data_IF_441107733773
#
_entry.id   IF_441107733773
#
_cell.length_a   1.000
_cell.length_b   1.000
_cell.length_c   1.000
_cell.angle_alpha   90.00
_cell.angle_beta   90.00
_cell.angle_gamma   90.00
#
_symmetry.space_group_name_H-M   'P 1'
#
loop_
_entity.id
_entity.type
_entity.pdbx_description
1 polymer ?
#
# COMPACT_ATOMS: atom_id res chain seq x y z
N UNK A 1 -12.17 -35.50 17.88
CA UNK A 1 -11.35 -34.97 16.40
C UNK A 1 -10.45 -33.44 17.27
N UNK A 2 -9.18 -33.68 17.52
CA UNK A 2 -8.72 -33.11 18.37
C UNK A 2 -7.04 -33.42 18.67
N UNK A 3 -6.39 -34.01 17.66
CA UNK A 3 -4.72 -34.86 17.77
C UNK A 3 -3.82 -33.64 16.41
N UNK A 4 -4.05 -33.34 15.58
CA UNK A 4 -3.25 -32.87 14.72
C UNK A 4 -2.63 -31.27 15.13
N UNK A 5 -2.94 -30.71 15.84
CA UNK A 5 -2.16 -29.14 15.74
C UNK A 5 -1.38 -29.18 17.05
N UNK A 6 -1.23 -30.34 18.03
CA UNK A 6 -0.29 -30.06 18.97
C UNK A 6 1.32 -30.13 18.56
N UNK A 7 1.11 -30.98 17.02
CA UNK A 7 2.46 -31.05 16.88
C UNK A 7 2.85 -30.45 15.79
N UNK A 8 1.73 -29.63 15.04
CA UNK A 8 2.47 -28.94 14.12
C UNK A 8 3.22 -27.10 15.01
N UNK A 9 2.22 -27.03 16.00
CA UNK A 9 2.77 -25.74 16.55
C UNK A 9 3.98 -26.04 17.89
N UNK A 10 4.31 -27.28 18.04
CA UNK A 10 5.95 -27.65 18.60
C UNK A 10 7.00 -27.75 17.10
N UNK A 11 6.49 -28.36 16.05
CA UNK A 11 7.54 -28.06 15.15
C UNK A 11 7.76 -26.65 14.54
N UNK A 12 6.83 -25.69 14.68
CA UNK A 12 7.16 -24.29 14.34
C UNK A 12 8.20 -23.76 15.58
N UNK A 13 7.30 -24.01 16.69
CA UNK A 13 8.53 -23.52 18.02
C UNK A 13 9.86 -23.63 18.00
N UNK A 14 10.09 -25.43 17.68
CA UNK A 14 11.48 -25.84 17.27
C UNK A 14 12.04 -25.19 16.16
N UNK A 15 11.66 -24.60 15.18
CA UNK A 15 12.03 -24.41 14.03
C UNK A 15 12.90 -22.87 14.16
N UNK A 16 11.82 -22.22 14.91
CA UNK A 16 11.55 -20.87 15.30
C UNK A 16 12.97 -20.66 16.60
N UNK A 17 13.05 -21.21 17.41
CA UNK A 17 14.32 -21.76 18.24
C UNK A 17 15.70 -21.74 17.78
N UNK A 18 15.33 -23.11 16.64
CA UNK A 18 16.62 -23.14 16.17
C UNK A 18 16.98 -22.00 14.92
N UNK A 19 16.45 -21.11 14.08
CA UNK A 19 16.19 -19.95 14.13
C UNK A 19 16.80 -19.19 14.95
N UNK A 20 17.00 -18.65 15.89
CA UNK A 20 17.33 -17.60 16.76
C UNK A 20 18.54 -18.79 17.08
N UNK A 21 18.98 -19.53 17.51
CA UNK A 21 19.86 -19.71 17.77
C UNK A 21 21.70 -20.13 16.55
N UNK A 22 20.49 -19.98 15.78
CA UNK A 22 21.51 -20.23 14.59
C UNK A 22 21.76 -18.11 14.39
N UNK A 23 21.30 -17.33 14.85
CA UNK A 23 21.66 -16.06 14.67
C UNK A 23 22.28 -15.57 15.57
N UNK A 24 22.18 -16.05 16.62
CA UNK A 24 23.42 -15.69 17.91
C UNK A 24 25.05 -16.45 17.72
N UNK A 25 25.24 -17.47 16.47
CA UNK A 25 26.51 -18.07 16.43
C UNK A 25 27.01 -16.91 15.24
N UNK A 26 26.72 -16.04 14.82
CA UNK A 26 27.22 -15.08 14.01
C UNK A 26 28.24 -13.72 14.87
N UNK A 27 29.55 -14.31 14.90
CA UNK A 27 30.54 -13.08 15.67
C UNK A 27 30.62 -12.39 14.02
N UNK A 28 29.89 -11.37 14.49
CA UNK A 28 30.42 -10.05 13.59
C UNK A 28 31.64 -9.10 13.75
N UNK A 29 32.57 -9.48 13.81
CA UNK A 29 33.93 -9.32 13.22
C UNK A 29 33.90 -7.72 12.64
N UNK A 30 33.36 -6.43 13.23
CA UNK A 30 33.23 -5.36 12.95
C UNK A 30 34.83 -4.83 12.81
N UNK A 31 35.82 -5.10 11.61
CA UNK A 31 36.55 -4.31 11.84
C UNK A 31 36.84 -2.91 11.38
N UNK A 32 36.74 -2.35 11.93
CA UNK A 32 36.59 -0.04 11.95
C UNK A 32 37.92 0.10 11.36
N UNK A 33 37.90 0.35 10.27
CA UNK A 33 38.76 1.14 9.44
C UNK A 33 37.95 2.50 9.38
N UNK A 34 37.81 3.37 10.16
CA UNK A 34 37.45 4.58 10.17
C UNK A 34 38.95 5.30 9.05
N UNK A 35 38.52 5.12 8.31
CA UNK A 35 39.19 6.10 6.76
C UNK A 35 38.42 7.49 7.57
N UNK A 36 38.99 8.97 8.20
CA UNK A 36 38.41 10.13 8.25
C UNK A 36 38.72 10.69 6.62
N UNK A 37 37.52 10.54 6.18
CA UNK A 37 36.93 11.28 4.96
C UNK A 37 37.47 12.62 5.07
N UNK A 38 38.72 13.09 4.88
CA UNK A 38 38.70 14.74 4.78
C UNK A 38 37.23 15.30 3.98
N UNK A 39 36.65 16.37 3.96
CA UNK A 39 35.83 17.37 3.06
C UNK A 39 36.09 17.56 1.91
N UNK A 40 36.19 16.38 0.81
CA UNK A 40 36.59 16.59 -0.75
C UNK A 40 35.12 17.09 -1.09
N UNK A 41 35.24 18.71 -1.30
CA UNK A 41 34.02 19.15 -2.07
C UNK A 41 33.12 18.37 -3.07
N UNK A 42 32.34 17.30 -2.73
CA UNK A 42 31.37 16.50 -3.24
C UNK A 42 30.87 17.34 -3.77
N UNK A 43 30.69 17.54 -4.98
CA UNK A 43 29.64 18.36 -6.05
C UNK A 43 28.77 17.05 -5.88
N UNK A 44 27.48 17.65 -4.86
CA UNK A 44 26.45 16.98 -4.95
C UNK A 44 25.89 17.48 -6.31
N UNK A 45 25.85 16.45 -7.52
CA UNK A 45 25.16 16.46 -8.36
C UNK A 45 23.95 16.23 -7.49
N UNK A 46 22.74 17.01 -7.99
CA UNK A 46 21.23 17.22 -7.31
C UNK A 46 20.80 16.20 -8.43
N UNK A 47 20.48 14.87 -8.61
CA UNK A 47 20.19 13.93 -9.40
C UNK A 47 19.13 14.51 -10.16
N UNK A 48 19.14 14.27 -11.60
CA UNK A 48 18.00 14.53 -12.20
C UNK A 48 16.90 13.76 -11.84
N UNK A 49 15.73 14.47 -11.35
CA UNK A 49 14.28 13.68 -11.46
C UNK A 49 13.96 13.31 -12.57
N UNK A 50 13.59 12.02 -12.53
CA UNK A 50 12.79 11.29 -13.68
C UNK A 50 11.80 11.39 -13.40
N UNK A 51 10.81 11.57 -14.03
CA UNK A 51 9.33 10.85 -13.86
C UNK A 51 8.57 10.43 -15.29
N UNK A 52 7.51 9.17 -15.28
CA UNK A 52 7.21 8.24 -16.19
C UNK A 52 5.89 9.13 -16.93
N UNK A 53 5.75 10.47 -16.75
CA UNK A 53 4.06 11.62 -17.33
C UNK A 53 4.30 10.54 -18.56
N UNK A 54 4.84 9.82 -19.61
CA UNK A 54 4.65 9.27 -20.95
C UNK A 54 4.74 7.90 -20.82
N UNK A 55 4.22 7.23 -19.87
CA UNK A 55 5.11 5.67 -19.38
C UNK A 55 6.55 5.62 -19.95
N UNK A 56 7.33 6.60 -20.18
CA UNK A 56 8.70 6.76 -20.36
C UNK A 56 9.42 7.67 -19.02
N UNK A 57 10.65 7.12 -18.39
CA UNK A 57 11.21 8.07 -17.39
C UNK A 57 11.49 8.88 -18.65
N UNK A 58 11.42 10.61 -17.97
CA UNK A 58 11.97 11.63 -18.61
C UNK A 58 12.14 12.84 -17.61
N UNK A 59 13.04 13.63 -17.75
CA UNK A 59 13.13 14.97 -17.15
C UNK A 59 11.95 15.72 -16.49
N UNK A 60 11.90 16.24 -15.38
CA UNK A 60 10.91 16.31 -14.47
C UNK A 60 11.05 18.03 -15.56
N UNK A 61 12.18 18.25 -16.11
CA UNK A 61 12.41 19.96 -16.52
C UNK A 61 11.92 20.02 -17.99
N UNK A 62 11.92 18.80 -18.46
CA UNK A 62 11.29 19.26 -20.14
C UNK A 62 9.92 18.73 -19.84
N UNK A 63 9.26 18.42 -18.60
CA UNK A 63 8.14 18.29 -19.25
C UNK A 63 7.15 19.08 -18.20
N UNK A 64 5.97 19.70 -19.32
CA UNK A 64 5.21 20.57 -19.52
C UNK A 64 4.03 20.26 -18.42
N UNK A 65 3.75 18.94 -17.87
CA UNK A 65 2.99 18.73 -17.09
C UNK A 65 3.20 18.58 -15.73
N UNK A 66 2.48 19.39 -14.79
CA UNK A 66 2.97 19.51 -12.90
C UNK A 66 2.87 18.50 -12.57
N UNK A 67 3.79 17.67 -11.88
CA UNK A 67 4.00 16.68 -11.15
C UNK A 67 4.67 16.87 -9.61
N UNK A 68 4.23 15.88 -8.51
CA UNK A 68 4.69 16.11 -7.53
C UNK A 68 5.46 14.48 -7.45
N UNK A 69 6.55 14.78 -6.86
CA UNK A 69 7.58 13.08 -6.64
C UNK A 69 7.16 12.97 -5.26
N UNK A 70 7.14 11.84 -4.97
CA UNK A 70 7.66 11.55 -2.81
C UNK A 70 8.24 10.31 -3.15
N UNK A 71 9.63 10.96 -2.87
CA UNK A 71 11.02 9.75 -3.00
C UNK A 71 10.73 8.68 -1.77
N UNK A 72 11.85 7.90 -2.03
CA UNK A 72 11.40 6.50 -0.58
C UNK A 72 12.13 7.56 0.67
N UNK A 73 12.89 9.11 0.59
CA UNK A 73 13.28 9.53 1.84
C UNK A 73 11.87 10.14 2.37
N UNK A 74 10.98 10.70 1.36
CA UNK A 74 9.69 11.23 1.55
C UNK A 74 8.77 10.37 2.13
N UNK A 75 8.79 9.63 2.11
CA UNK A 75 7.46 8.28 2.53
C UNK A 75 8.03 7.63 3.70
N UNK A 76 9.61 7.32 4.08
CA UNK A 76 10.07 6.82 4.86
C UNK A 76 10.15 7.68 5.67
N UNK A 77 10.54 9.28 5.76
CA UNK A 77 10.10 10.08 6.62
C UNK A 77 8.88 10.71 7.46
N UNK A 78 8.05 9.95 6.32
CA UNK A 78 6.34 10.70 6.97
C UNK A 78 6.14 9.90 7.59
N UNK A 79 6.13 8.72 8.42
CA UNK A 79 5.82 7.38 9.12
C UNK A 79 4.16 7.31 9.04
N UNK A 80 4.08 7.68 7.77
CA UNK A 80 2.16 7.32 7.25
C UNK A 80 2.16 5.59 7.56
N UNK A 81 0.81 5.61 8.28
CA UNK A 81 0.22 4.59 8.65
C UNK A 81 0.03 3.54 7.58
N UNK A 82 -0.57 4.55 6.42
CA UNK A 82 -1.18 3.69 5.23
C UNK A 82 -0.88 4.59 4.06
N UNK A 83 -0.91 4.14 2.60
CA UNK A 83 -0.78 4.58 1.98
C UNK A 83 -1.48 6.01 1.37
N UNK A 84 -2.64 5.69 1.75
CA UNK A 84 -4.26 6.87 1.65
C UNK A 84 -2.98 8.46 2.53
N UNK A 85 -2.96 7.89 4.16
CA UNK A 85 -2.35 8.69 4.93
C UNK A 85 -1.26 9.36 4.08
N UNK A 86 -0.14 8.79 3.61
CA UNK A 86 0.97 9.09 2.88
C UNK A 86 0.82 9.97 1.81
N UNK A 87 -0.23 10.29 0.80
CA UNK A 87 -0.71 10.67 0.27
C UNK A 87 -1.67 12.30 0.53
N UNK A 88 -2.42 12.15 1.51
CA UNK A 88 -3.32 13.31 2.47
C UNK A 88 -1.50 14.31 2.99
N UNK A 89 -0.86 13.63 4.08
CA UNK A 89 0.08 14.28 4.61
C UNK A 89 1.07 15.32 4.04
N UNK A 90 1.46 14.15 2.35
CA UNK A 90 1.93 14.91 1.41
C UNK A 90 1.68 16.31 0.96
N UNK A 91 0.19 16.71 1.17
CA UNK A 91 -0.70 17.69 0.58
C UNK A 91 -0.59 17.64 -1.00
N UNK A 92 -0.56 17.02 -1.82
CA UNK A 92 -0.78 16.80 -3.06
C UNK A 92 -1.87 16.00 -3.20
N UNK A 93 -2.93 15.79 -2.58
CA UNK A 93 -4.34 15.43 -3.00
C UNK A 93 -5.33 15.13 -1.80
N UNK A 94 -6.50 15.48 -1.81
CA UNK A 94 -7.12 14.97 -0.52
C UNK A 94 -7.83 13.92 -0.48
N UNK A 95 -8.16 13.14 1.17
CA UNK A 95 -8.71 11.76 1.06
C UNK A 95 -10.00 11.92 2.44
N UNK A 96 -10.36 10.86 1.03
CA UNK A 96 -11.93 11.00 2.39
C UNK A 96 -11.59 9.79 2.75
N UNK A 97 -11.75 9.71 4.20
CA UNK A 97 -11.73 8.45 5.02
C UNK A 97 -12.69 8.36 5.53
N UNK A 98 -13.17 6.94 5.76
CA UNK A 98 -14.70 6.75 6.49
C UNK A 98 -14.05 5.38 7.28
N UNK A 99 -13.23 5.43 7.31
CA UNK A 99 -12.60 4.02 8.14
C UNK A 99 -10.94 3.89 8.30
N UNK A 100 -10.16 3.55 9.15
CA UNK A 100 -8.70 3.27 9.53
C UNK A 100 -7.94 3.33 7.89
N UNK A 101 -8.84 2.04 7.54
CA UNK A 101 -7.63 1.47 6.53
C UNK A 101 -8.67 1.84 5.38
N UNK A 102 -7.35 2.13 4.29
CA UNK A 102 -8.23 2.88 2.96
C UNK A 102 -8.46 4.52 2.79
N UNK A 103 -9.75 4.67 1.79
CA UNK A 103 -9.65 5.69 1.69
C UNK A 103 -9.86 6.27 -0.33
N UNK A 104 -10.76 7.50 -0.42
CA UNK A 104 -10.71 7.70 -1.41
C UNK A 104 -9.94 9.06 -2.07
N UNK A 105 -9.37 8.85 -2.98
CA UNK A 105 -8.61 9.98 -3.46
C UNK A 105 -8.70 10.73 -4.24
N UNK A 106 -8.78 12.07 -3.82
CA UNK A 106 -9.13 13.36 -4.74
C UNK A 106 -8.48 13.95 -5.57
N UNK A 107 -8.03 14.69 -6.65
CA UNK A 107 -6.92 15.18 -7.20
C UNK A 107 -8.28 16.31 -7.73
N UNK A 108 -7.38 17.60 -7.17
CA UNK A 108 -8.01 18.89 -7.36
C UNK A 108 -9.39 18.67 -7.77
N UNK A 109 -10.35 18.09 -6.83
CA UNK A 109 -11.66 17.84 -7.36
C UNK A 109 -12.02 17.09 -8.25
N UNK A 110 -11.00 15.81 -8.49
CA UNK A 110 -11.51 14.76 -9.55
C UNK A 110 -11.53 13.29 -8.57
N UNK A 111 -12.49 12.79 -8.43
CA UNK A 111 -12.55 11.07 -7.67
C UNK A 111 -12.79 10.40 -8.03
N UNK A 112 -12.77 9.14 -8.08
CA UNK A 112 -13.23 8.13 -8.01
C UNK A 112 -12.56 7.45 -9.35
N UNK A 113 -13.56 6.98 -10.45
CA UNK A 113 -13.08 6.84 -11.72
C UNK A 113 -12.38 7.72 -12.84
N UNK A 114 -12.51 9.06 -12.20
CA UNK A 114 -11.77 10.64 -12.98
C UNK A 114 -10.23 10.28 -12.45
N UNK A 115 -10.06 9.84 -11.33
CA UNK A 115 -8.47 10.03 -11.15
C UNK A 115 -8.28 8.52 -11.08
N UNK A 116 -6.48 7.84 -12.00
CA UNK A 116 -6.23 7.17 -12.00
C UNK A 116 -5.51 6.33 -10.66
N UNK A 117 -5.73 5.33 -10.20
CA UNK A 117 -4.40 4.73 -9.72
C UNK A 117 -3.43 3.87 -10.46
N UNK A 118 -2.20 3.90 -10.47
CA UNK A 118 -1.30 2.70 -10.99
C UNK A 118 -0.29 2.53 -10.26
N UNK A 119 -0.15 0.99 -9.73
CA UNK A 119 1.39 0.15 -9.67
C UNK A 119 1.56 -0.30 -10.30
N UNK A 120 3.34 -0.43 -10.59
CA UNK A 120 4.26 -0.91 -11.34
C UNK A 120 3.66 -0.75 -12.80
N UNK A 121 3.18 0.18 -13.02
CA UNK A 121 2.99 0.13 -14.57
C UNK A 121 1.14 -0.26 -14.68
N UNK A 122 1.05 -1.54 -13.92
CA UNK A 122 -0.64 -1.56 -13.79
C UNK A 122 -1.75 -1.07 -12.95
N UNK A 123 -2.90 -0.70 -14.38
CA UNK A 123 -3.72 0.22 -13.37
C UNK A 123 -4.80 -0.73 -12.56
N UNK A 124 -4.91 -0.04 -11.39
CA UNK A 124 -5.51 -0.72 -9.85
C UNK A 124 -7.16 -0.24 -9.94
N UNK A 125 -7.36 0.86 -10.75
CA UNK A 125 -8.64 0.85 -11.70
C UNK A 125 -9.96 -0.16 -11.89
N UNK A 126 -10.69 -0.62 -11.62
CA UNK A 126 -11.18 -1.79 -11.65
C UNK A 126 -13.11 -1.38 -12.06
N UNK A 127 -13.87 -2.48 -12.06
CA UNK A 127 -15.29 -2.56 -12.31
C UNK A 127 -16.18 -2.27 -10.86
N UNK A 128 -15.37 -2.31 -9.87
CA UNK A 128 -16.28 -2.36 -8.40
C UNK A 128 -15.93 -0.93 -8.36
N UNK A 129 -17.42 -0.06 -8.46
CA UNK A 129 -17.77 0.92 -8.02
C UNK A 129 -18.26 1.36 -6.47
N UNK A 130 -17.96 1.65 -6.21
CA UNK A 130 -18.47 2.18 -4.45
C UNK A 130 -19.47 3.50 -4.55
N UNK A 131 -20.48 3.80 -5.53
CA UNK A 131 -20.80 5.05 -5.79
C UNK A 131 -20.22 6.03 -5.94
N UNK A 132 -18.80 6.07 -6.56
CA UNK A 132 -17.40 6.62 -6.79
C UNK A 132 -16.63 6.78 -5.65
N UNK A 133 -16.62 5.83 -4.68
CA UNK A 133 -15.55 6.42 -3.34
C UNK A 133 -14.86 4.44 -3.34
N UNK A 134 -13.60 4.78 -4.55
CA UNK A 134 -12.70 3.69 -4.65
C UNK A 134 -11.93 3.54 -3.44
N UNK A 135 -12.09 2.05 -3.40
CA UNK A 135 -10.96 1.89 -1.89
C UNK A 135 -9.60 0.94 -1.82
N UNK A 136 -9.36 1.21 -3.61
CA UNK A 136 -8.38 0.58 -3.90
C UNK A 136 -6.56 0.36 -3.28
N UNK A 137 -7.19 1.60 -2.93
CA UNK A 137 -5.20 2.19 -2.21
C UNK A 137 -5.03 1.52 -0.79
N UNK A 138 -6.44 0.86 -0.32
CA UNK A 138 -5.81 -0.02 1.22
C UNK A 138 -4.99 -1.49 0.67
N UNK A 139 -4.96 -1.88 -0.92
CA UNK A 139 -3.95 -2.79 -1.31
C UNK A 139 -3.23 -2.89 -1.93
N UNK A 140 -2.42 -1.44 -1.05
CA UNK A 140 -0.60 -0.65 -1.27
C UNK A 140 -0.40 -0.17 -0.34
N UNK A 141 1.11 -1.05 0.01
CA UNK A 141 1.64 -1.27 1.46
C UNK A 141 2.69 -0.23 0.71
N UNK A 142 2.63 1.28 1.36
CA UNK A 142 3.28 2.39 1.53
C UNK A 142 5.33 1.72 1.73
N UNK A 143 5.05 0.91 3.13
CA UNK A 143 6.53 0.26 2.85
C UNK A 143 7.55 -0.71 2.00
N UNK A 144 6.49 -0.42 1.07
CA UNK A 144 7.26 -1.72 0.00
C UNK A 144 7.54 -0.74 -1.26
N UNK A 145 7.03 0.87 -1.38
CA UNK A 145 7.11 1.23 -2.41
C UNK A 145 9.02 2.46 -2.26
N UNK A 146 9.17 2.23 -3.85
CA UNK A 146 10.65 3.36 -3.56
C UNK A 146 9.62 4.98 -3.98
N UNK A 147 8.63 4.96 -4.87
CA UNK A 147 8.26 6.23 -4.82
C UNK A 147 6.82 6.23 -5.48
N UNK A 148 6.23 7.99 -5.21
CA UNK A 148 5.12 7.86 -5.87
C UNK A 148 4.91 9.66 -6.68
N UNK A 149 4.46 8.63 -7.74
CA UNK A 149 4.31 10.14 -9.11
C UNK A 149 2.95 10.91 -9.00
N UNK A 150 2.80 12.12 -8.63
CA UNK A 150 1.56 12.33 -8.62
C UNK A 150 1.58 13.25 -9.69
N UNK A 151 0.67 13.15 -11.29
CA UNK A 151 0.63 13.62 -12.42
C UNK A 151 -0.77 14.34 -12.00
N UNK A 152 -0.68 16.00 -12.04
CA UNK A 152 -1.84 16.71 -12.30
C UNK A 152 -2.60 16.96 -13.86
N UNK A 153 -3.43 16.54 -13.99
CA UNK A 153 -4.24 16.92 -14.77
C UNK A 153 -4.32 16.12 -16.21
N UNK A 154 -4.93 16.06 -17.09
CA UNK A 154 -5.63 15.16 -18.07
C UNK A 154 -4.55 14.56 -18.74
N UNK A 155 -4.01 13.31 -18.36
CA UNK A 155 -3.51 12.45 -19.04
C UNK A 155 -4.32 11.07 -19.96
N UNK A 156 -5.26 11.27 -20.05
CA UNK A 156 -6.25 10.42 -20.53
C UNK A 156 -5.46 9.54 -21.94
N UNK A 157 -4.77 10.46 -22.66
CA UNK A 157 -4.54 10.24 -23.93
C UNK A 157 -3.35 9.21 -23.71
N UNK A 158 -2.49 9.30 -22.23
CA UNK A 158 -1.40 8.36 -22.30
C UNK A 158 -2.30 6.92 -21.42
N UNK A 159 -3.13 7.30 -20.70
CA UNK A 159 -2.97 6.17 -19.86
C UNK A 159 -4.81 5.81 -19.72
N UNK A 160 -5.14 6.29 -20.79
CA UNK A 160 -6.68 6.16 -20.92
C UNK A 160 -7.66 6.76 -19.92
N UNK A 161 -8.98 6.14 -19.72
CA UNK A 161 -10.50 7.00 -19.34
C UNK A 161 -10.27 7.50 -18.08
N UNK A 162 -9.66 6.73 -17.31
CA UNK A 162 -10.40 7.57 -15.60
C UNK A 162 -8.61 8.27 -15.47
N UNK A 163 -7.89 8.44 -16.37
CA UNK A 163 -6.86 9.89 -16.07
C UNK A 163 -7.29 11.37 -16.38
N UNK A 164 -8.33 11.44 -15.84
CA UNK A 164 -9.34 12.69 -16.44
C UNK A 164 -8.52 14.19 -15.25
N UNK A 165 -8.70 13.76 -14.25
CA UNK A 165 -8.31 14.55 -13.30
C UNK A 165 -6.73 14.73 -13.03
N UNK A 166 -6.33 12.76 -13.24
CA UNK A 166 -4.76 12.68 -13.37
C UNK A 166 -4.20 11.07 -12.49
N UNK A 167 -2.94 10.97 -12.44
CA UNK A 167 -2.58 10.06 -12.37
C UNK A 167 -1.54 9.96 -11.19
N UNK A 168 -1.79 9.34 -10.15
CA UNK A 168 -1.00 8.42 -8.86
C UNK A 168 -0.28 7.12 -8.79
N UNK A 169 0.76 7.40 -9.43
CA UNK A 169 1.42 6.05 -9.92
C UNK A 169 2.31 5.76 -9.11
N UNK A 170 2.19 4.91 -8.30
CA UNK A 170 3.15 4.15 -7.19
C UNK A 170 4.12 2.83 -7.83
N UNK A 171 5.18 3.37 -7.36
CA UNK A 171 6.38 2.11 -7.64
C UNK A 171 7.10 1.20 -6.49
N UNK A 172 6.82 0.13 -6.49
CA UNK A 172 7.69 -0.56 -5.60
C UNK A 172 9.26 -0.57 -5.60
N UNK A 173 9.15 -0.76 -4.71
CA UNK A 173 11.14 -1.07 -4.78
C UNK A 173 11.30 -2.61 -5.99
N UNK A 174 12.49 -1.81 -6.57
CA UNK A 174 13.02 -3.01 -8.05
C UNK A 174 13.97 -3.86 -7.17
N UNK A 175 13.84 -5.05 -7.91
CA UNK A 175 15.49 -6.18 -7.54
C UNK A 175 16.38 -5.60 -8.42
N UNK A 176 17.44 -5.70 -7.27
CA UNK A 176 18.87 -4.65 -7.87
C UNK A 176 19.72 -5.91 -7.96
N UNK A 177 20.22 -6.04 -9.33
CA UNK A 177 21.54 -7.14 -9.54
C UNK A 177 22.81 -6.49 -9.11
N UNK A 178 23.63 -7.48 -8.94
CA UNK A 178 25.27 -7.21 -7.80
C UNK A 178 25.90 -6.55 -8.98
N UNK A 179 26.77 -5.16 -8.84
CA UNK A 179 27.62 -4.76 -9.59
C UNK A 179 28.55 -5.41 -9.85
N UNK A 180 29.64 -5.15 -11.38
CA UNK A 180 30.36 -5.59 -11.98
C UNK A 180 31.82 -6.86 -11.13
N UNK A 181 31.66 -5.45 -10.08
CA UNK A 181 32.87 -6.32 -9.42
C UNK A 181 32.26 -7.01 -8.19
N UNK A 182 31.08 -7.23 -7.99
CA UNK A 182 30.55 -8.16 -6.96
C UNK A 182 30.08 -9.53 -8.05
N UNK A 183 30.49 -10.36 -6.59
CA UNK A 183 29.51 -11.70 -7.20
C UNK A 183 27.76 -11.89 -7.11
N UNK A 184 27.82 -11.34 -5.55
CA UNK A 184 26.08 -11.17 -5.36
C UNK A 184 26.25 -9.74 -4.84
N UNK A 185 24.51 -9.63 -4.81
CA UNK A 185 24.07 -8.11 -3.94
C UNK A 185 23.41 -8.92 -2.99
N UNK A 186 23.25 -8.41 -1.13
CA UNK A 186 22.50 -8.44 -0.57
C UNK A 186 21.87 -7.25 -0.42
N UNK A 187 20.72 -6.79 0.07
CA UNK A 187 20.10 -5.98 0.79
C UNK A 187 19.01 -6.69 1.50
N UNK A 188 18.43 -6.26 3.03
CA UNK A 188 17.74 -6.98 3.82
C UNK A 188 17.50 -5.41 4.63
N UNK A 189 16.25 -5.17 5.00
CA UNK A 189 15.40 -4.19 5.53
C UNK A 189 14.45 -4.41 6.45
N UNK A 190 14.81 -4.54 7.32
CA UNK A 190 13.66 -4.76 8.52
C UNK A 190 13.25 -3.19 9.75
N UNK A 191 12.10 -3.20 9.86
CA UNK A 191 11.18 -1.95 10.89
C UNK A 191 10.12 -2.98 11.55
N UNK A 192 9.85 -2.33 12.79
CA UNK A 192 8.84 -2.30 13.43
C UNK A 192 8.09 -0.79 13.99
N UNK A 193 7.26 -0.49 13.75
CA UNK A 193 6.44 0.71 13.90
C UNK A 193 5.56 0.32 14.75
N UNK A 194 5.32 1.47 15.72
CA UNK A 194 4.00 1.47 16.97
C UNK A 194 3.22 2.41 17.20
N UNK A 195 2.38 2.68 16.80
CA UNK A 195 1.30 4.13 17.02
C UNK A 195 0.47 4.28 18.08
N UNK A 196 0.74 5.26 18.63
CA UNK A 196 -0.61 5.14 19.93
C UNK A 196 -1.90 5.39 19.81
N UNK A 197 -2.15 6.41 18.83
CA UNK A 197 -3.54 6.42 18.41
C UNK A 197 -4.62 5.66 18.66
N UNK A 198 -4.15 4.37 18.15
CA UNK A 198 -4.66 3.01 17.75
C UNK A 198 -4.20 1.95 17.94
N UNK A 199 -2.96 1.48 18.83
CA UNK A 199 -2.01 0.93 19.18
C UNK A 199 -1.43 -0.03 17.88
N UNK A 200 -1.47 0.68 16.74
CA UNK A 200 -0.66 -0.19 16.01
C UNK A 200 0.76 -0.49 16.08
N UNK A 201 0.49 -1.80 15.37
CA UNK A 201 1.75 -2.35 15.32
C UNK A 201 1.94 -2.97 13.85
N UNK A 202 3.17 -2.30 13.14
CA UNK A 202 3.52 -2.76 11.80
C UNK A 202 4.70 -3.41 12.03
N UNK A 203 5.04 -4.18 11.41
CA UNK A 203 6.58 -4.81 11.49
C UNK A 203 6.42 -5.16 9.80
N UNK A 204 7.98 -4.77 8.97
CA UNK A 204 8.25 -4.94 7.69
C UNK A 204 9.37 -5.70 7.95
N UNK A 205 9.68 -6.09 6.52
CA UNK A 205 10.66 -6.84 6.19
C UNK A 205 11.04 -6.66 4.97
N UNK A 206 12.16 -6.67 3.87
CA UNK A 206 12.37 -6.68 2.66
C UNK A 206 13.85 -7.40 2.49
N UNK A 207 13.80 -8.17 1.59
CA UNK A 207 15.11 -8.90 1.21
C UNK A 207 15.19 -8.84 -0.11
N UNK A 208 16.42 -8.22 -1.21
CA UNK A 208 17.24 -8.39 -2.03
C UNK A 208 18.27 -9.31 -2.34
N UNK A 209 17.74 -10.26 -3.41
CA UNK A 209 19.28 -11.21 -3.36
C UNK A 209 19.78 -10.78 -5.09
N UNK A 210 20.80 -10.66 -5.52
CA UNK A 210 21.17 -10.19 -6.88
C UNK A 210 22.86 -10.91 -7.25
N UNK A 211 22.69 -11.31 -8.25
CA UNK A 211 23.35 -12.05 -9.12
C UNK A 211 23.48 -10.65 -10.23
N UNK A 212 24.63 -11.35 -11.26
CA UNK A 212 25.36 -10.52 -12.32
C UNK A 212 23.57 -10.22 -13.31
N UNK A 213 23.21 -11.74 -13.75
CA UNK A 213 22.09 -11.40 -14.27
C UNK A 213 20.40 -11.43 -13.76
N UNK A 214 20.52 -11.75 -12.96
CA UNK A 214 19.34 -12.43 -11.61
C UNK A 214 19.69 -11.77 -11.15
N UNK A 215 18.25 -11.00 -10.01
CA UNK A 215 17.66 -10.57 -9.02
C UNK A 215 16.16 -11.12 -8.16
N UNK A 216 16.43 -11.10 -7.28
CA UNK A 216 14.65 -11.31 -6.54
C UNK A 216 14.96 -10.26 -5.24
N UNK A 217 13.76 -9.67 -5.34
CA UNK A 217 13.37 -9.14 -3.99
C UNK A 217 11.72 -9.71 -3.56
N UNK A 218 11.85 -9.69 -2.28
CA UNK A 218 10.69 -10.07 -1.23
C UNK A 218 10.64 -9.41 0.05
N UNK A 219 9.04 -8.43 -0.24
CA UNK A 219 8.76 -8.04 0.78
C UNK A 219 7.11 -8.46 1.28
N UNK A 220 7.56 -8.37 2.64
CA UNK A 220 6.27 -8.75 3.50
C UNK A 220 6.15 -7.62 5.09
N UNK A 221 5.20 -6.95 4.79
CA UNK A 221 4.67 -6.52 5.83
C UNK A 221 3.08 -6.84 6.46
N UNK A 222 2.83 -7.14 7.82
CA UNK A 222 1.86 -7.27 8.61
C UNK A 222 1.61 -6.04 9.60
N UNK A 223 0.31 -5.38 9.67
CA UNK A 223 -0.26 -4.07 10.32
C UNK A 223 -1.35 -4.56 11.09
N UNK A 224 -1.05 -4.67 12.46
CA UNK A 224 -2.62 -4.75 13.06
C UNK A 224 -2.86 -2.93 13.61
N UNK A 225 -3.79 -2.75 13.90
CA UNK A 225 -4.85 -1.72 13.87
C UNK A 225 -5.74 -2.06 15.13
N UNK A 226 -5.58 -1.13 16.67
CA UNK A 226 -6.43 -1.75 17.16
C UNK A 226 -7.68 -0.36 17.13
N UNK A 227 -8.78 0.10 17.89
CA UNK A 227 -9.53 0.95 17.82
C UNK A 227 -8.90 2.26 18.04
N UNK A 228 -9.20 3.30 17.09
CA UNK A 228 -8.90 4.98 16.90
C UNK A 228 -8.66 5.73 18.33
N UNK A 229 -8.65 6.01 18.87
CA UNK A 229 -8.11 6.85 19.75
C UNK A 229 -8.10 8.40 19.13
N UNK A 230 -9.37 9.22 19.49
CA UNK A 230 -9.42 10.77 19.28
C UNK A 230 -8.53 11.53 20.00
N UNK A 231 -8.40 13.16 19.56
CA UNK A 231 -7.72 13.91 20.84
C UNK A 231 -8.70 14.42 21.81
N UNK A 232 -8.45 15.19 22.90
CA UNK A 232 -9.38 15.38 23.86
C UNK A 232 -9.25 17.03 23.52
N UNK A 233 -8.45 17.41 22.63
CA UNK A 233 -7.95 18.65 22.06
C UNK A 233 -8.64 19.23 21.04
N UNK A 234 -9.70 20.03 20.72
CA UNK A 234 -10.83 19.94 19.85
C UNK A 234 -10.07 21.66 19.38
N UNK A 235 -10.69 21.52 17.86
CA UNK A 235 -10.95 22.51 17.10
C UNK A 235 -12.18 23.21 17.92
N UNK A 236 -11.84 24.54 17.77
CA UNK A 236 -13.15 25.62 18.49
C UNK A 236 -14.50 25.66 16.80
N UNK A 237 -13.88 25.47 16.19
CA UNK A 237 -14.84 25.47 14.96
C UNK A 237 -15.67 23.58 15.16
N UNK A 238 -15.65 23.38 15.72
CA UNK A 238 -16.13 21.80 16.16
C UNK A 238 -17.19 21.83 17.35
N UNK A 239 -18.62 21.16 17.28
CA UNK A 239 -19.16 21.21 18.26
C UNK A 239 -18.37 20.18 19.36
N UNK A 240 -19.05 20.68 20.73
CA UNK A 240 -18.26 19.61 21.95
C UNK A 240 -18.45 18.38 21.57
N UNK A 241 -19.16 17.73 20.78
CA UNK A 241 -19.36 16.24 21.00
C UNK A 241 -18.50 16.07 19.85
N UNK A 242 -17.87 16.64 18.65
CA UNK A 242 -17.23 16.18 17.40
C UNK A 242 -16.21 15.36 17.84
N UNK A 243 -16.21 14.25 17.01
CA UNK A 243 -15.68 13.03 17.59
C UNK A 243 -14.92 12.46 18.47
N UNK A 244 -16.26 12.38 19.53
CA UNK A 244 -16.89 11.61 20.93
C UNK A 244 -17.78 10.40 20.37
N UNK A 245 -18.08 9.20 20.57
CA UNK A 245 -18.73 7.83 20.61
C UNK A 245 -18.89 7.94 22.22
N UNK A 246 -20.01 8.12 21.73
CA UNK A 246 -20.67 8.21 23.67
C UNK A 246 -21.35 6.73 24.21
N UNK A 247 -21.54 6.36 22.35
CA UNK A 247 -22.35 4.43 23.05
C UNK A 247 -21.82 3.56 21.52
N UNK A 248 -21.81 2.28 21.89
CA UNK A 248 -21.69 1.67 20.43
C UNK A 248 -22.61 0.56 20.90
N UNK A 249 -23.10 -0.28 19.62
CA UNK A 249 -24.08 -1.67 20.03
C UNK A 249 -22.86 -3.08 19.92
N UNK A 250 -23.61 -3.50 20.93
CA UNK A 250 -23.18 -4.76 21.47
C UNK A 250 -24.59 -6.06 21.16
N UNK A 251 -24.48 -6.80 21.12
CA UNK A 251 -25.43 -8.09 20.85
C UNK A 251 -25.26 -9.09 21.97
N UNK A 252 -26.28 -8.49 23.06
CA UNK A 252 -26.58 -9.38 24.19
C UNK A 252 -27.40 -10.26 24.15
N UNK A 253 -27.32 -11.45 24.45
CA UNK A 253 -28.85 -12.49 24.81
C UNK A 253 -29.33 -12.74 23.25
N UNK A 254 -28.70 -12.20 22.14
CA UNK A 254 -29.21 -12.22 20.78
C UNK A 254 -30.22 -10.97 20.50
N UNK A 255 -30.02 -10.24 21.49
CA UNK A 255 -30.55 -8.53 21.28
C UNK A 255 -29.66 -7.42 20.87
N UNK A 256 -29.79 -6.58 20.13
CA UNK A 256 -29.34 -5.26 20.16
C UNK A 256 -29.29 -4.25 21.35
N UNK A 257 -27.67 -4.07 22.15
CA UNK A 257 -28.11 -3.20 22.94
C UNK A 257 -27.35 -1.83 22.69
N UNK A 258 -27.45 -0.78 23.27
CA UNK A 258 -26.61 0.00 23.41
C UNK A 258 -25.78 0.15 24.54
N UNK A 259 -24.68 0.46 23.89
CA UNK A 259 -23.36 0.05 25.70
C UNK A 259 -23.15 1.49 25.69
N UNK A 260 -23.16 2.17 26.61
CA UNK A 260 -22.66 3.46 26.98
C UNK A 260 -20.67 3.14 26.74
N UNK A 261 -19.97 3.74 26.09
CA UNK A 261 -18.70 4.02 26.02
C UNK A 261 -18.09 4.58 26.87
N UNK A 262 -17.02 3.65 28.10
CA UNK A 262 -16.11 3.99 29.34
C UNK A 262 -15.14 4.86 28.68
N UNK A 263 -14.83 5.25 27.53
CA UNK A 263 -13.87 6.25 26.57
C UNK A 263 -14.44 6.72 25.64
N UNK A 264 -15.25 7.64 25.99
CA UNK A 264 -16.03 8.60 24.28
C UNK A 264 -14.86 8.79 23.32
N UNK A 265 -13.63 9.17 23.99
CA UNK A 265 -12.76 9.63 22.35
C UNK A 265 -12.24 8.33 21.99
N UNK A 266 -12.64 6.79 22.51
CA UNK A 266 -12.05 5.57 21.43
C UNK A 266 -13.55 5.35 20.47
N UNK A 267 -12.84 5.24 19.49
CA UNK A 267 -14.02 5.20 18.21
C UNK A 267 -13.91 3.07 18.24
N UNK A 268 -14.58 2.60 19.28
CA UNK A 268 -15.15 1.47 19.51
C UNK A 268 -15.62 1.04 18.06
N UNK A 269 -14.95 -0.63 17.87
CA UNK A 269 -15.37 -1.31 16.20
C UNK A 269 -14.45 -0.32 15.00
N UNK A 270 -13.49 0.48 15.15
CA UNK A 270 -12.65 0.70 14.25
C UNK A 270 -11.10 0.09 13.48
N UNK A 271 -10.90 -1.19 14.69
CA UNK A 271 -9.55 -1.61 14.08
C UNK A 271 -9.42 -2.86 13.33
N UNK A 272 -8.31 -2.47 12.58
CA UNK A 272 -8.32 -4.01 11.55
C UNK A 272 -6.83 -4.87 11.42
N UNK A 273 -6.10 -5.56 10.46
CA UNK A 273 -5.37 -6.04 10.18
C UNK A 273 -4.70 -6.58 8.63
N UNK A 274 -3.59 -5.98 8.43
CA UNK A 274 -3.36 -6.16 6.97
C UNK A 274 -2.18 -7.44 6.66
N UNK A 275 -2.08 -7.81 5.76
CA UNK A 275 -1.24 -8.58 5.56
C UNK A 275 -0.39 -8.12 3.98
N UNK A 276 0.33 -7.73 3.58
CA UNK A 276 0.83 -7.70 2.54
C UNK A 276 2.16 -8.30 1.73
N UNK A 277 2.47 -8.96 0.71
CA UNK A 277 3.60 -9.58 -0.23
C UNK A 277 3.61 -8.88 -1.13
N UNK A 278 5.05 -8.94 -1.47
CA UNK A 278 5.36 -8.58 -3.32
C UNK A 278 6.78 -9.46 -3.17
N UNK A 279 6.86 -10.21 -4.25
CA UNK A 279 7.46 -10.92 -4.78
C UNK A 279 8.24 -10.33 -6.26
N UNK A 280 9.50 -9.93 -6.70
CA UNK A 280 9.46 -9.58 -7.92
C UNK A 280 10.80 -10.46 -8.31
N UNK A 281 11.01 -10.35 -9.36
CA UNK A 281 12.04 -11.40 -10.03
C UNK A 281 12.84 -10.46 -10.95
N UNK A 282 13.76 -10.16 -11.53
CA UNK A 282 14.77 -9.76 -12.65
C UNK A 282 15.88 -10.79 -13.24
N UNK A 283 15.32 -10.50 -14.46
CA UNK A 283 16.60 -10.99 -15.77
C UNK A 283 17.10 -10.35 -16.78
N UNK A 284 18.51 -10.02 -16.31
CA UNK A 284 18.88 -9.18 -17.23
C UNK A 284 19.15 -10.27 -19.00
N UNK A 285 18.94 -10.58 -19.55
CA UNK A 285 18.78 -11.53 -21.12
C UNK A 285 20.20 -11.15 -21.62
N UNK A 286 20.20 -10.14 -22.16
CA UNK A 286 21.19 -9.47 -22.82
C UNK A 286 21.67 -7.68 -22.03
N UNK A 287 22.41 -6.78 -22.10
CA UNK A 287 22.97 -5.53 -22.04
C UNK A 287 21.57 -4.49 -22.54
N UNK A 288 20.80 -4.92 -23.60
CA UNK A 288 19.44 -4.29 -24.15
C UNK A 288 18.02 -4.82 -23.59
N UNK A 289 17.71 -6.39 -23.02
CA UNK A 289 16.90 -7.17 -22.92
C UNK A 289 16.60 -7.22 -21.54
N UNK A 290 15.81 -6.76 -20.86
CA UNK A 290 14.91 -7.37 -19.70
C UNK A 290 13.82 -8.37 -19.78
N UNK A 291 13.77 -9.03 -18.36
CA UNK A 291 12.44 -9.39 -17.78
C UNK A 291 12.28 -9.78 -16.89
N UNK A 292 11.08 -9.15 -16.33
CA UNK A 292 10.77 -8.86 -15.23
C UNK A 292 9.78 -9.71 -14.82
N UNK A 293 9.16 -10.53 -13.54
CA UNK A 293 8.06 -11.25 -12.87
C UNK A 293 7.70 -10.30 -11.86
N UNK A 294 6.44 -9.96 -11.59
CA UNK A 294 5.61 -9.10 -10.16
C UNK A 294 4.57 -10.03 -9.75
N UNK A 295 4.78 -10.64 -8.08
CA UNK A 295 3.65 -10.48 -7.60
C UNK A 295 3.53 -10.22 -6.71
N UNK A 296 2.22 -9.86 -6.20
CA UNK A 296 1.96 -8.66 -4.97
C UNK A 296 0.40 -9.14 -4.41
N UNK A 297 0.74 -9.23 -3.50
CA UNK A 297 -0.92 -9.88 -2.48
C UNK A 297 -0.78 -9.22 -1.15
N UNK A 298 -2.26 -8.38 -1.41
CA UNK A 298 -3.09 -7.83 -0.23
C UNK A 298 -3.92 -8.77 0.34
N UNK A 299 -4.22 -8.82 1.75
CA UNK A 299 -5.46 -8.87 2.43
C UNK A 299 -5.16 -8.16 3.68
N UNK A 300 -7.19 -8.17 3.63
CA UNK A 300 -7.18 -7.16 5.25
C UNK A 300 -8.04 -7.98 6.11
N UNK A 301 -8.04 -7.77 7.21
CA UNK A 301 -9.70 -8.42 7.95
C UNK A 301 -10.57 -7.24 7.51
N UNK A 302 -11.76 -7.26 8.35
CA UNK A 302 -12.88 -6.68 8.39
C UNK A 302 -12.59 -4.95 8.53
N UNK A 303 -12.88 -4.15 7.91
CA UNK A 303 -12.69 -2.98 8.18
C UNK A 303 -13.87 -2.19 8.37
N UNK A 304 -14.02 -1.78 9.58
CA UNK A 304 -15.33 -1.24 9.93
C UNK A 304 -15.01 0.44 9.51
N UNK A 305 -16.81 0.55 8.59
CA UNK A 305 -16.93 2.14 9.00
C UNK A 305 -17.53 2.68 10.54
N UNK A 306 -16.29 2.80 11.19
CA UNK A 306 -16.64 3.87 12.58
C UNK A 306 -17.84 4.73 11.84
N UNK A 307 -17.48 6.04 10.68
CA UNK A 307 -18.37 6.93 10.23
C UNK A 307 -19.83 6.64 10.31
N UNK A 308 -20.44 5.19 9.88
CA UNK A 308 -21.38 5.07 9.89
C UNK A 308 -22.45 3.97 11.37
N UNK A 309 -21.12 4.03 11.66
CA UNK A 309 -21.55 3.07 13.34
C UNK A 309 -21.85 4.12 14.13
N UNK A 310 -21.92 5.48 14.45
CA UNK A 310 -22.27 6.77 14.87
C UNK A 310 -23.25 7.55 14.32
N UNK A 311 -24.06 6.81 12.73
CA UNK A 311 -25.09 7.72 12.90
C UNK A 311 -26.62 7.63 13.72
N UNK A 312 -27.13 8.62 13.92
CA UNK A 312 -28.48 8.45 14.61
C UNK A 312 -29.73 7.70 14.12
N UNK A 313 -30.06 6.69 14.69
CA UNK A 313 -31.66 6.30 14.17
C UNK A 313 -32.64 6.79 14.88
N UNK A 314 -33.69 6.13 14.91
CA UNK A 314 -35.31 6.42 15.27
C UNK A 314 -34.92 5.60 16.96
N UNK A 315 -34.31 4.48 17.31
CA UNK A 315 -34.18 4.23 18.04
C UNK A 315 -32.77 3.76 18.98
N UNK A 316 -32.09 4.71 18.61
CA UNK A 316 -30.57 4.80 18.98
C UNK A 316 -29.85 4.73 18.13
N UNK A 317 -28.87 3.94 17.56
CA UNK A 317 -27.85 3.95 16.16
C UNK A 317 -28.69 3.43 15.01
N UNK A 318 -28.78 4.00 13.61
CA UNK A 318 -29.14 3.43 12.44
C UNK A 318 -28.37 1.60 12.16
N UNK A 319 -27.18 1.79 12.40
CA UNK A 319 -26.63 0.72 12.17
C UNK A 319 -25.89 -0.44 13.74
N UNK A 320 -25.81 -1.09 13.85
CA UNK A 320 -25.45 -2.19 14.92
C UNK A 320 -24.06 -2.66 13.97
N UNK A 321 -24.09 -2.77 12.74
CA UNK A 321 -22.55 -3.49 11.52
C UNK A 321 -22.60 -3.08 10.61
N UNK A 322 -21.50 -1.98 10.29
CA UNK A 322 -21.23 -1.84 8.71
C UNK A 322 -19.63 -1.70 9.03
N UNK A 323 -19.41 -2.40 8.22
CA UNK A 323 -17.59 -2.79 7.71
C UNK A 323 -17.39 -3.03 5.89
N UNK A 324 -16.42 -2.63 5.89
CA UNK A 324 -16.07 -3.14 4.56
C UNK A 324 -14.92 -4.75 4.80
N UNK A 325 -14.63 -5.68 3.89
CA UNK A 325 -13.59 -6.43 3.60
C UNK A 325 -14.49 -7.83 4.31
N UNK A 326 -13.60 -9.23 4.33
CA UNK A 326 -12.23 -8.71 3.70
C UNK A 326 -11.95 -8.29 2.03
N UNK A 327 -11.45 -7.52 2.11
CA UNK A 327 -10.74 -7.18 1.15
C UNK A 327 -8.98 -7.79 0.81
N UNK A 328 -8.93 -8.85 -0.68
CA UNK A 328 -7.92 -9.11 -0.90
C UNK A 328 -8.00 -8.79 -2.51
N UNK A 329 -6.43 -8.84 -2.94
CA UNK A 329 -5.75 -8.70 -3.89
C UNK A 329 -4.75 -9.22 -4.54
N UNK A 330 -4.73 -9.84 -5.63
CA UNK A 330 -3.59 -10.85 -6.17
C UNK A 330 -3.25 -9.90 -7.72
N UNK A 331 -1.89 -9.82 -7.43
CA UNK A 331 -1.39 -9.25 -9.36
C UNK A 331 -0.38 -9.80 -9.61
N UNK A 332 -0.39 -10.49 -10.82
CA UNK A 332 0.84 -10.65 -11.54
C UNK A 332 1.30 -10.13 -12.58
N UNK A 333 1.98 -9.47 -12.79
CA UNK A 333 2.45 -9.22 -13.91
C UNK A 333 4.16 -9.55 -14.43
N UNK A 334 3.73 -9.59 -15.79
CA UNK A 334 5.40 -9.70 -16.41
C UNK A 334 5.40 -8.57 -17.88
N UNK A 335 6.72 -8.13 -17.60
CA UNK A 335 7.13 -7.52 -18.17
C UNK A 335 8.72 -7.60 -19.15
N UNK A 336 8.41 -7.65 -20.17
CA UNK A 336 9.78 -7.51 -21.00
C UNK A 336 10.31 -5.96 -21.76
N UNK A 337 11.48 -5.67 -21.27
CA UNK A 337 12.17 -3.92 -21.63
C UNK A 337 13.38 -4.34 -22.41
N UNK A 338 12.93 -3.75 -23.99
CA UNK A 338 14.56 -3.58 -24.92
C UNK A 338 14.43 -2.54 -25.25
N UNK A 339 15.96 -2.32 -24.46
CA UNK A 339 16.42 -0.38 -25.11
C UNK A 339 17.52 -0.59 -25.95
N UNK A 340 17.56 0.14 -27.01
CA UNK A 340 18.01 -0.04 -28.24
C UNK A 340 18.61 1.78 -28.50
N UNK A 341 19.88 2.51 -28.23
CA UNK A 341 19.51 3.47 -28.45
C UNK A 341 20.53 4.17 -29.93
N UNK A 342 21.22 3.28 -30.74
CA UNK A 342 21.13 3.09 -32.10
C UNK A 342 20.19 2.78 -33.25
N UNK A 343 19.29 2.07 -32.98
CA UNK A 343 17.93 1.80 -33.37
C UNK A 343 17.32 2.77 -34.00
N UNK A 344 16.31 2.36 -35.28
CA UNK A 344 14.92 3.67 -35.36
C UNK A 344 14.14 2.99 -34.06
N UNK A 345 14.12 1.86 -33.87
CA UNK A 345 13.12 2.05 -32.36
C UNK A 345 13.72 1.60 -31.19
N UNK A 346 13.76 2.85 -30.46
CA UNK A 346 14.79 2.89 -29.23
C UNK A 346 14.16 2.39 -27.86
N UNK A 347 12.94 1.79 -27.51
CA UNK A 347 12.36 1.50 -26.78
C UNK A 347 11.33 0.50 -27.24
N UNK A 348 11.07 -0.64 -26.48
CA UNK A 348 10.06 -1.41 -26.40
C UNK A 348 9.67 -2.24 -25.00
N UNK A 349 8.50 -2.01 -24.62
CA UNK A 349 8.06 -2.68 -23.65
C UNK A 349 6.68 -3.32 -23.55
N UNK A 350 6.91 -4.22 -23.19
CA UNK A 350 5.59 -5.30 -23.49
C UNK A 350 5.53 -5.93 -22.03
N UNK A 351 4.14 -5.37 -21.50
CA UNK A 351 3.49 -5.75 -20.33
C UNK A 351 2.24 -6.69 -20.69
N UNK A 352 2.27 -7.78 -19.94
CA UNK A 352 0.68 -8.41 -19.37
C UNK A 352 0.82 -9.13 -17.93
N UNK A 353 -0.25 -8.75 -17.40
CA UNK A 353 -0.79 -8.92 -16.14
C UNK A 353 -2.29 -9.24 -16.39
N UNK A 354 -2.22 -10.05 -14.52
CA UNK A 354 -3.78 -10.24 -14.66
C UNK A 354 -3.72 -10.12 -12.54
N UNK A 355 -5.20 -9.34 -12.54
CA UNK A 355 -5.88 -9.28 -11.09
C UNK A 355 -6.50 -10.00 -10.40
N UNK A 356 -6.72 -10.64 -9.49
CA UNK A 356 -8.05 -10.96 -9.15
C UNK A 356 -8.30 -9.89 -7.34
N UNK A 357 -9.50 -9.72 -7.80
CA UNK A 357 -9.82 -8.33 -6.61
C UNK A 357 -10.79 -8.98 -5.88
N UNK A 358 -11.20 -9.27 -4.40
CA UNK A 358 -12.55 -9.01 -3.84
C UNK A 358 -12.40 -8.40 -2.90
N UNK A 359 -13.84 -7.96 -3.05
CA UNK A 359 -14.00 -6.57 -2.11
C UNK A 359 -15.50 -7.51 -1.30
N UNK A 360 -15.97 -6.68 -0.39
CA UNK A 360 -16.85 -7.37 0.21
C UNK A 360 -18.04 -5.54 0.94
N UNK A 361 -19.14 -5.65 1.04
CA UNK A 361 -19.56 -4.66 2.28
C UNK A 361 -20.53 -5.32 3.05
N UNK A 362 -20.50 -5.33 4.21
CA UNK A 362 -21.36 -5.96 5.24
C UNK A 362 -22.06 -4.98 6.07
N UNK A 363 -23.47 -5.08 6.07
CA UNK A 363 -24.18 -3.81 6.90
C UNK A 363 -25.54 -4.84 7.59
N UNK A 364 -25.51 -4.42 8.81
CA UNK A 364 -26.75 -4.74 9.72
C UNK A 364 -27.46 -3.37 9.99
N UNK A 365 -28.97 -3.36 10.43
CA UNK A 365 -29.12 -2.38 11.05
C UNK A 365 -29.73 -2.35 12.65
N UNK A 366 -29.61 -1.68 13.41
CA UNK A 366 -29.77 -1.64 14.63
C UNK A 366 -31.48 -2.57 15.04
N UNK A 367 -31.07 -3.68 15.95
CA UNK A 367 -32.28 -4.24 15.74
C UNK A 367 -33.04 -5.27 14.71
N UNK A 368 -31.93 -5.51 14.09
CA UNK A 368 -32.83 -6.34 13.02
C UNK A 368 -31.66 -7.20 12.52
N UNK A 369 -32.30 -8.51 12.59
CA UNK A 369 -30.85 -10.04 12.44
C UNK A 369 -30.41 -10.19 11.29
N UNK A 370 -30.80 -9.66 9.80
CA UNK A 370 -30.56 -10.13 8.97
C UNK A 370 -28.78 -8.93 8.65
N UNK A 371 -27.98 -9.20 8.61
CA UNK A 371 -26.85 -9.33 7.95
C UNK A 371 -26.72 -9.18 6.41
N UNK A 372 -26.74 -7.99 5.89
CA UNK A 372 -26.55 -8.28 4.02
C UNK A 372 -25.32 -8.88 3.85
N UNK A 373 -24.76 -9.32 2.95
CA UNK A 373 -23.35 -9.53 2.44
C UNK A 373 -23.55 -9.33 1.29
N UNK A 374 -22.27 -8.48 0.60
CA UNK A 374 -22.28 -7.74 -1.15
C UNK A 374 -20.60 -8.18 -1.01
N UNK A 375 -20.59 -9.28 -1.76
CA UNK A 375 -19.21 -9.73 -2.11
C UNK A 375 -19.26 -9.67 -3.81
N UNK A 376 -18.34 -8.28 -4.49
CA UNK A 376 -17.75 -8.11 -5.49
C UNK A 376 -16.63 -8.87 -5.83
N UNK A 377 -16.36 -9.26 -6.71
CA UNK A 377 -15.46 -9.99 -7.32
C UNK A 377 -15.24 -9.91 -8.75
N UNK A 378 -13.66 -9.71 -9.23
CA UNK A 378 -13.32 -9.07 -10.57
C UNK A 378 -12.33 -9.67 -11.02
N UNK A 379 -11.59 -10.28 -12.39
CA UNK A 379 -10.64 -10.61 -12.51
C UNK A 379 -10.32 -9.86 -14.06
N UNK A 380 -8.98 -8.59 -14.04
CA UNK A 380 -8.86 -7.86 -14.94
C UNK A 380 -7.35 -8.85 -15.62
N UNK A 381 -7.45 -8.52 -16.95
CA UNK A 381 -6.58 -9.13 -17.68
C UNK A 381 -6.04 -7.70 -18.74
N UNK A 382 -4.61 -6.99 -18.12
CA UNK A 382 -4.05 -6.50 -19.37
C UNK A 382 -2.95 -6.62 -20.13
N UNK A 383 -3.14 -6.26 -21.56
CA UNK A 383 -1.69 -5.78 -22.35
C UNK A 383 -1.66 -4.56 -22.73
N UNK A 384 0.10 -4.63 -22.38
CA UNK A 384 0.63 -3.10 -22.94
C UNK A 384 1.77 -3.04 -23.92
N UNK A 385 1.34 -2.59 -24.78
CA UNK A 385 2.96 -2.30 -25.62
C UNK A 385 2.99 -0.91 -25.96
N UNK A 386 4.11 -0.65 -25.44
CA UNK A 386 4.55 1.08 -25.55
C UNK A 386 5.77 0.38 -26.64
N UNK A 387 5.98 1.59 -27.43
CA UNK A 387 7.07 1.83 -28.35
C UNK A 387 7.75 3.52 -28.43
N UNK A 388 9.01 3.49 -28.50
CA UNK A 388 9.49 4.66 -28.56
C UNK A 388 10.25 4.71 -29.78
N UNK A 389 10.92 5.64 -30.28
CA UNK A 389 12.04 5.92 -31.74
C UNK A 389 12.40 7.34 -31.22
#
# INVERSE_FOLDING_TARGET
>A
MGGLNFKFIFWIRTLVISCLFLLTSIEITFSQNLKVDTLENKKISLGEVLISVNKVEESKRSTAQQAKILDATEISNSQSQTTADLIANSGSATVQKSQLGGGSVTLRGFEANRTLMVIDGVRMNNLIYRSGHLQNILSTDNNSLDRIEILYGPSSTIYGSDALGGVIHMYTKKPLLAEESLKSRIKINVFSRYGSADNEFTNHFDFNYGLKKFASFTSFTYSKFDDLRGGENKNTFYSDSYGEREYYVERINGQDSLVRNSDKFLQVQSGYSQYDLVQKFLFQATAKTSHSLNVQFSNSTDVPRYDRLTDPGSDGLNYAQWYYGPQTRLMTAYDMNFKNTEGKIQNVHLGLNFQDVTESRHTRKFNNDNLTHRNEKVNVYGLNLDMQR
#
